data_IF_901923076950
#
_entry.id   IF_901923076950
#
_cell.length_a   1.000
_cell.length_b   1.000
_cell.length_c   1.000
_cell.angle_alpha   90.00
_cell.angle_beta   90.00
_cell.angle_gamma   90.00
#
_symmetry.space_group_name_H-M   'P 1'
#
loop_
_entity.id
_entity.type
_entity.pdbx_description
1 polymer ?
#
# COMPACT_ATOMS: atom_id res chain seq x y z
N UNK A 1 -1.50 20.64 7.14
CA UNK A 1 -1.07 19.36 7.72
C UNK A 1 0.28 18.43 6.97
N UNK A 2 0.46 17.85 7.61
CA UNK A 2 1.48 16.81 7.35
C UNK A 2 0.72 15.36 7.71
N UNK A 3 0.62 14.40 6.94
CA UNK A 3 0.36 12.77 7.21
C UNK A 3 1.68 12.18 6.68
N UNK A 4 1.98 11.10 7.68
CA UNK A 4 3.01 10.77 6.92
C UNK A 4 3.02 8.82 7.67
N UNK A 5 2.68 8.20 6.95
CA UNK A 5 2.21 6.52 6.90
C UNK A 5 3.37 5.90 6.70
N UNK A 6 3.91 4.89 7.45
CA UNK A 6 4.58 3.64 7.07
C UNK A 6 4.07 2.35 7.55
N UNK A 7 4.01 1.56 6.39
CA UNK A 7 4.11 0.34 6.85
C UNK A 7 4.88 -0.60 6.20
N UNK A 8 5.34 -1.81 7.26
CA UNK A 8 6.25 -2.79 7.02
C UNK A 8 5.91 -4.18 7.30
N UNK A 9 5.32 -4.44 5.87
CA UNK A 9 5.24 -5.80 6.09
C UNK A 9 5.84 -7.33 5.08
N UNK A 10 5.77 -8.59 5.81
CA UNK A 10 6.58 -9.79 5.11
C UNK A 10 5.70 -9.82 3.64
N UNK A 11 6.71 -9.85 2.61
CA UNK A 11 5.70 -10.02 1.02
C UNK A 11 5.30 -11.68 1.33
N UNK A 12 4.57 -11.69 2.38
CA UNK A 12 3.35 -13.02 2.11
C UNK A 12 2.21 -12.28 1.59
N UNK A 13 1.43 -13.08 0.68
CA UNK A 13 0.17 -12.54 0.12
C UNK A 13 -0.87 -11.98 0.99
N UNK A 14 -1.11 -12.60 2.01
CA UNK A 14 -2.15 -12.47 3.41
C UNK A 14 -2.06 -10.95 3.52
N UNK A 15 -0.91 -10.06 3.58
CA UNK A 15 -1.04 -9.12 3.82
C UNK A 15 -1.26 -7.69 2.49
N UNK A 16 -1.69 -8.56 1.49
CA UNK A 16 -2.06 -7.57 0.60
C UNK A 16 -3.72 -6.73 0.81
N UNK A 17 -4.42 -7.75 1.25
CA UNK A 17 -5.76 -6.95 1.68
C UNK A 17 -5.43 -5.75 2.90
N UNK A 18 -4.92 -5.73 4.02
CA UNK A 18 -4.33 -5.27 5.04
C UNK A 18 -3.13 -3.82 3.82
N UNK A 19 -2.66 -3.73 3.24
CA UNK A 19 -2.18 -2.91 2.61
C UNK A 19 -3.53 -2.32 1.71
N UNK A 20 -4.16 -2.79 1.20
CA UNK A 20 -5.25 -2.08 0.43
C UNK A 20 -5.98 -1.17 1.68
N UNK A 21 -6.84 -1.91 2.53
CA UNK A 21 -7.16 -1.12 3.07
C UNK A 21 -6.42 -0.14 4.32
N UNK A 22 -5.28 0.05 4.61
CA UNK A 22 -4.43 1.14 5.14
C UNK A 22 -4.30 2.20 3.94
N UNK A 23 -4.19 1.95 2.57
CA UNK A 23 -4.32 2.56 1.23
C UNK A 23 -5.39 3.60 1.36
N UNK A 24 -6.32 3.14 1.23
CA UNK A 24 -8.17 3.74 1.09
C UNK A 24 -8.34 4.13 2.70
N UNK A 25 -7.69 3.74 3.28
CA UNK A 25 -8.16 4.62 5.18
C UNK A 25 -7.12 5.70 5.03
N UNK A 26 -6.18 6.31 4.59
CA UNK A 26 -4.89 6.70 4.52
C UNK A 26 -5.18 8.17 3.72
N UNK A 27 -5.83 7.61 2.10
CA UNK A 27 -6.01 8.56 1.61
C UNK A 27 -7.74 9.79 2.03
N UNK A 28 -8.68 8.21 2.97
CA UNK A 28 -9.77 9.69 3.69
C UNK A 28 -8.83 10.30 5.10
N UNK A 29 -8.28 9.67 5.59
CA UNK A 29 -7.73 10.47 6.53
C UNK A 29 -7.13 11.70 5.53
N UNK A 30 -6.73 12.01 4.41
CA UNK A 30 -6.10 13.45 3.86
C UNK A 30 -7.13 13.70 3.23
N UNK A 31 -8.62 13.41 3.37
CA UNK A 31 -9.64 14.16 2.44
C UNK A 31 -9.45 14.38 0.82
N UNK A 32 -8.76 12.79 1.18
CA UNK A 32 -9.26 12.28 -0.83
C UNK A 32 -10.45 11.73 -1.06
N UNK A 33 -10.99 12.17 -2.22
CA UNK A 33 -12.25 11.87 -2.82
C UNK A 33 -12.11 10.16 -3.14
N UNK A 34 -13.21 9.79 -2.81
CA UNK A 34 -13.24 7.88 -3.15
C UNK A 34 -12.97 7.35 -4.17
N UNK A 35 -12.90 7.78 -5.11
CA UNK A 35 -12.33 7.22 -6.60
C UNK A 35 -10.77 7.47 -7.13
N UNK A 36 -10.50 8.25 -6.02
CA UNK A 36 -8.95 8.72 -6.32
C UNK A 36 -8.50 7.64 -4.86
N UNK A 37 -8.83 7.44 -3.77
CA UNK A 37 -8.54 6.60 -2.95
C UNK A 37 -8.54 5.10 -3.96
N UNK A 38 -9.76 4.73 -4.71
CA UNK A 38 -10.29 3.58 -5.13
C UNK A 38 -9.15 3.09 -5.93
N UNK A 39 -8.51 4.10 -6.75
CA UNK A 39 -7.58 4.01 -7.60
C UNK A 39 -6.10 3.61 -7.25
N UNK A 40 -5.85 4.69 -6.05
CA UNK A 40 -4.65 4.54 -5.72
C UNK A 40 -4.56 2.92 -4.58
N UNK A 41 -5.35 2.63 -4.26
CA UNK A 41 -5.76 1.41 -3.80
C UNK A 41 -5.53 0.05 -4.85
N UNK A 42 -5.98 0.42 -5.61
CA UNK A 42 -5.55 -0.80 -7.20
C UNK A 42 -4.16 -0.52 -7.51
N UNK A 43 -3.54 0.65 -7.46
CA UNK A 43 -2.08 0.76 -8.17
C UNK A 43 -0.90 0.24 -7.09
N UNK A 44 -1.57 0.27 -5.28
CA UNK A 44 -0.47 -0.06 -4.45
C UNK A 44 -0.83 -1.20 -4.65
N UNK A 45 -1.65 -2.13 -4.35
CA UNK A 45 -2.10 -4.25 -4.78
C UNK A 45 -1.17 -4.51 -5.82
N UNK A 46 -1.34 -3.61 -7.01
CA UNK A 46 -0.35 -4.08 -8.13
C UNK A 46 0.78 -4.25 -8.12
N UNK A 47 1.08 -2.78 -7.51
CA UNK A 47 2.84 -2.87 -6.88
C UNK A 47 3.26 -3.85 -6.32
N UNK A 48 2.24 -4.38 -4.96
CA UNK A 48 2.89 -4.95 -4.10
C UNK A 48 2.81 -6.49 -4.86
N UNK A 49 1.52 -6.79 -5.49
CA UNK A 49 1.60 -8.25 -6.30
C UNK A 49 2.97 -8.03 -7.24
N UNK A 50 3.57 -7.25 -7.95
CA UNK A 50 4.59 -7.17 -8.78
C UNK A 50 5.72 -7.15 -8.09
N UNK A 51 5.85 -7.14 -6.60
CA UNK A 51 7.31 -6.95 -5.81
C UNK A 51 7.13 -8.50 -5.31
N UNK A 52 6.04 -8.70 -5.28
CA UNK A 52 6.20 -10.60 -4.64
C UNK A 52 6.02 -11.64 -5.45
N UNK A 53 5.74 -11.34 -6.82
CA UNK A 53 5.50 -12.38 -7.73
C UNK A 53 6.82 -11.96 -8.55
N UNK A 54 7.26 -10.82 -8.87
CA UNK A 54 8.30 -10.65 -10.41
C UNK A 54 9.84 -10.21 -9.43
N UNK A 55 9.43 -9.21 -8.43
CA UNK A 55 11.01 -9.60 -7.57
C UNK A 55 11.84 -10.38 -7.00
N UNK A 56 10.78 -10.47 -5.94
CA UNK A 56 11.07 -11.59 -4.73
C UNK A 56 10.34 -12.92 -5.51
N UNK A 57 10.40 -13.14 -6.45
CA UNK A 57 10.07 -14.92 -6.78
C UNK A 57 8.63 -15.34 -6.02
N UNK A 58 8.38 -15.28 -5.14
CA UNK A 58 7.09 -15.50 -4.14
C UNK A 58 8.13 -15.70 -3.03
N UNK A 59 9.28 -15.40 -3.04
CA UNK A 59 9.73 -15.44 -1.27
C UNK A 59 9.08 -14.46 -0.26
N UNK A 60 7.92 -15.00 0.58
CA UNK A 60 7.44 -14.56 1.42
C UNK A 60 8.39 -14.39 2.92
N UNK A 61 9.33 -14.41 2.82
CA UNK A 61 10.39 -13.80 3.94
C UNK A 61 11.05 -12.52 3.73
N UNK A 62 10.80 -12.09 2.43
CA UNK A 62 11.15 -10.74 2.28
C UNK A 62 10.30 -9.58 2.59
N UNK A 63 10.86 -7.70 2.47
CA UNK A 63 9.84 -7.16 3.44
C UNK A 63 9.31 -5.94 2.19
N UNK A 64 8.29 -5.98 2.27
CA UNK A 64 7.59 -4.52 1.33
C UNK A 64 7.49 -3.80 2.25
N UNK A 65 8.22 -2.07 2.00
CA UNK A 65 8.12 -0.46 2.75
C UNK A 65 6.80 -0.18 2.23
N UNK A 66 5.88 -0.01 2.49
CA UNK A 66 4.59 1.15 1.37
C UNK A 66 4.74 2.58 2.54
N UNK A 67 5.38 3.78 1.83
CA UNK A 67 5.47 5.06 2.68
C UNK A 67 3.96 5.82 1.86
N UNK A 68 3.57 6.62 2.90
CA UNK A 68 2.23 7.56 2.22
C UNK A 68 2.99 8.79 3.41
N UNK A 69 2.81 10.21 2.22
CA UNK A 69 3.16 11.31 2.60
C UNK A 69 2.19 12.10 2.07
N UNK A 70 1.22 13.27 2.60
CA UNK A 70 1.07 14.15 1.98
C UNK A 70 1.69 15.37 2.66
N UNK A 71 1.75 16.49 1.70
CA UNK A 71 2.17 17.94 2.45
C UNK A 71 1.28 18.93 1.40
N UNK A 72 1.20 19.94 2.50
CA UNK A 72 0.27 21.34 1.87
C UNK A 72 1.13 22.19 1.34
#
# INVERSE_FOLDING_TARGET
MIDDLTVRVFSHPRYLSLIRDVTFRFCGICGLEEELAGNLRLAVDEACSNVIKHAYHGDTSQRIIVKYSLSG
#
